data_IF_567110845379
#
_entry.id   IF_567110845379
#
_cell.length_a   1.000
_cell.length_b   1.000
_cell.length_c   1.000
_cell.angle_alpha   90.00
_cell.angle_beta   90.00
_cell.angle_gamma   90.00
#
_symmetry.space_group_name_H-M   'P 1'
#
loop_
_entity.id
_entity.type
_entity.pdbx_description
1 polymer ?
#
# COMPACT_ATOMS: atom_id res chain seq x y z
N UNK A 1 -34.47 -31.36 -56.44
CA UNK A 1 -35.17 -32.14 -55.52
C UNK A 1 -35.40 -31.44 -54.63
N UNK A 2 -36.97 -30.98 -54.78
CA UNK A 2 -37.55 -30.51 -53.45
C UNK A 2 -37.98 -31.15 -52.27
N UNK A 3 -37.58 -31.18 -51.24
CA UNK A 3 -38.19 -32.13 -49.97
C UNK A 3 -39.30 -31.35 -49.67
N UNK A 4 -40.66 -31.86 -50.13
CA UNK A 4 -41.52 -31.36 -49.37
C UNK A 4 -41.93 -31.29 -47.98
N UNK A 5 -41.51 -30.54 -47.23
CA UNK A 5 -42.15 -30.08 -45.49
C UNK A 5 -43.27 -30.97 -45.12
N UNK A 6 -43.19 -31.99 -44.63
CA UNK A 6 -44.49 -32.63 -44.37
C UNK A 6 -44.64 -32.14 -42.90
N UNK A 7 -45.98 -31.24 -42.68
CA UNK A 7 -46.28 -30.80 -41.85
C UNK A 7 -46.98 -31.66 -40.79
N UNK A 8 -46.72 -31.31 -39.65
CA UNK A 8 -46.97 -32.46 -38.46
C UNK A 8 -48.13 -33.10 -38.20
N UNK A 9 -49.54 -33.97 -37.91
CA UNK A 9 -50.21 -34.34 -37.46
C UNK A 9 -50.72 -33.81 -36.30
N UNK A 10 -52.31 -33.69 -36.31
CA UNK A 10 -52.80 -32.69 -34.78
C UNK A 10 -52.75 -33.69 -33.70
N UNK A 11 -52.00 -34.87 -34.32
CA UNK A 11 -52.53 -36.34 -33.58
C UNK A 11 -51.00 -36.93 -32.81
N UNK A 12 -50.41 -36.18 -33.12
CA UNK A 12 -48.90 -36.61 -32.58
C UNK A 12 -48.49 -36.44 -31.24
N UNK A 13 -48.04 -37.62 -30.22
CA UNK A 13 -48.25 -37.29 -28.97
C UNK A 13 -46.62 -36.67 -28.99
N UNK A 14 -46.97 -34.83 -28.19
CA UNK A 14 -46.03 -34.12 -27.95
C UNK A 14 -45.27 -34.76 -26.69
N UNK A 15 -44.16 -34.87 -27.30
CA UNK A 15 -42.89 -35.40 -26.35
C UNK A 15 -42.20 -34.44 -25.87
N UNK A 16 -42.83 -34.16 -24.69
CA UNK A 16 -42.47 -33.24 -23.87
C UNK A 16 -40.93 -33.73 -23.73
N UNK A 17 -40.05 -33.38 -24.12
CA UNK A 17 -38.85 -33.09 -23.94
C UNK A 17 -38.49 -32.57 -22.32
N UNK A 18 -37.52 -33.84 -21.64
CA UNK A 18 -37.50 -33.03 -20.10
C UNK A 18 -37.04 -31.89 -20.21
N UNK A 19 -37.27 -30.83 -19.49
CA UNK A 19 -36.75 -29.55 -19.36
C UNK A 19 -34.94 -29.82 -19.05
N UNK A 20 -34.25 -29.23 -19.92
CA UNK A 20 -32.69 -29.32 -20.03
C UNK A 20 -33.05 -28.33 -18.06
N UNK A 21 -31.92 -29.48 -17.37
CA UNK A 21 -31.66 -28.92 -16.15
C UNK A 21 -30.81 -27.71 -16.54
N UNK A 22 -31.76 -26.74 -15.78
CA UNK A 22 -30.86 -25.31 -15.89
C UNK A 22 -29.89 -25.71 -14.48
N UNK A 23 -28.81 -25.62 -15.51
CA UNK A 23 -27.45 -25.76 -14.89
C UNK A 23 -27.39 -24.32 -14.02
N UNK A 24 -27.84 -24.23 -12.43
CA UNK A 24 -27.48 -23.62 -11.75
C UNK A 24 -26.13 -22.81 -11.99
N UNK A 25 -25.42 -21.26 -12.71
CA UNK A 25 -24.31 -21.11 -12.36
C UNK A 25 -23.53 -21.44 -10.60
N UNK A 26 -22.93 -22.50 -11.23
CA UNK A 26 -22.14 -22.87 -10.09
C UNK A 26 -21.61 -21.45 -9.44
N UNK A 27 -21.59 -21.30 -7.91
CA UNK A 27 -21.63 -20.54 -7.22
C UNK A 27 -20.40 -19.77 -7.33
N UNK A 28 -19.32 -18.90 -7.66
CA UNK A 28 -18.14 -18.99 -7.49
C UNK A 28 -17.62 -19.58 -6.38
N UNK A 29 -16.76 -20.25 -6.23
CA UNK A 29 -16.10 -21.14 -5.43
C UNK A 29 -15.41 -20.50 -4.93
N UNK A 30 -15.39 -19.25 -3.50
CA UNK A 30 -14.59 -18.18 -3.19
C UNK A 30 -13.66 -19.37 -2.25
N UNK A 31 -12.36 -19.76 -3.54
CA UNK A 31 -11.14 -20.58 -3.20
C UNK A 31 -10.95 -19.72 -2.05
N UNK A 32 -10.75 -20.43 -0.87
CA UNK A 32 -10.35 -19.70 0.65
C UNK A 32 -8.77 -19.61 -0.02
N UNK A 33 -9.16 -17.87 0.11
CA UNK A 33 -7.66 -17.29 -0.36
C UNK A 33 -6.72 -18.13 0.71
N UNK A 34 -5.62 -18.71 0.71
CA UNK A 34 -4.48 -19.21 1.18
C UNK A 34 -3.80 -18.00 1.76
N UNK A 35 -3.86 -17.04 2.83
CA UNK A 35 -3.60 -15.59 2.97
C UNK A 35 -2.12 -16.07 3.28
N UNK A 36 -1.36 -15.89 1.71
CA UNK A 36 -0.13 -15.37 1.88
C UNK A 36 0.86 -15.50 3.08
N UNK A 37 1.71 -15.80 3.96
CA UNK A 37 2.42 -15.32 4.54
C UNK A 37 2.99 -13.65 4.56
N UNK A 38 2.44 -13.39 5.47
CA UNK A 38 2.81 -11.76 5.55
C UNK A 38 1.67 -10.95 6.35
N UNK A 39 2.44 -9.80 6.76
CA UNK A 39 1.28 -8.75 7.52
C UNK A 39 0.60 -8.32 6.23
N UNK A 40 -0.51 -7.94 6.34
CA UNK A 40 -1.23 -6.91 5.34
C UNK A 40 -1.08 -5.63 5.22
N UNK A 41 -1.43 -5.18 4.01
CA UNK A 41 -1.06 -3.75 3.51
C UNK A 41 -1.20 -2.67 4.82
N UNK A 42 -2.27 -2.26 5.29
CA UNK A 42 -2.57 -1.84 6.70
C UNK A 42 -2.06 -2.01 7.71
N UNK A 43 -1.25 -3.05 7.80
CA UNK A 43 -0.37 -3.47 9.39
C UNK A 43 1.10 -2.44 8.82
N UNK A 44 1.82 -2.60 7.69
CA UNK A 44 2.62 -2.17 6.97
C UNK A 44 2.64 -0.52 7.36
N UNK A 45 1.97 -0.11 6.38
CA UNK A 45 1.73 1.21 6.32
C UNK A 45 1.23 1.44 8.08
N UNK A 46 0.97 0.99 8.87
CA UNK A 46 0.39 1.67 10.56
C UNK A 46 1.95 1.46 11.13
N UNK A 47 2.58 0.74 11.02
CA UNK A 47 3.84 0.54 11.33
C UNK A 47 4.57 1.71 10.77
N UNK A 48 4.93 1.74 9.72
CA UNK A 48 6.09 2.85 8.41
C UNK A 48 5.82 4.35 9.21
N UNK A 49 4.57 4.45 9.16
CA UNK A 49 3.80 5.86 9.36
C UNK A 49 4.19 5.75 10.80
N UNK A 50 3.37 5.24 11.94
CA UNK A 50 3.08 5.35 13.22
C UNK A 50 4.34 5.35 13.72
N UNK A 51 5.09 4.60 13.85
CA UNK A 51 6.85 4.81 14.00
C UNK A 51 7.73 6.23 13.50
N UNK A 52 7.13 6.52 12.37
CA UNK A 52 7.99 7.40 11.54
C UNK A 52 7.20 8.86 12.17
N UNK A 53 5.83 9.04 12.58
CA UNK A 53 5.66 10.22 13.22
C UNK A 53 5.70 10.47 14.89
N UNK A 54 5.75 9.31 15.62
CA UNK A 54 6.11 9.37 17.20
C UNK A 54 7.88 9.47 17.01
N UNK A 55 8.36 8.97 16.19
CA UNK A 55 9.85 9.03 16.44
C UNK A 55 10.16 10.87 16.00
N UNK A 56 8.93 11.21 14.95
CA UNK A 56 9.45 12.86 14.40
C UNK A 56 9.15 13.77 15.93
N UNK A 57 7.85 13.47 16.58
CA UNK A 57 7.80 14.11 17.74
C UNK A 57 8.53 14.32 18.87
N UNK A 58 9.15 13.09 19.02
CA UNK A 58 10.61 12.55 19.95
C UNK A 58 11.72 13.57 19.82
N UNK A 59 11.85 13.43 18.13
CA UNK A 59 12.74 14.29 17.62
C UNK A 59 12.48 15.66 17.73
N UNK A 60 11.49 15.81 17.79
CA UNK A 60 10.94 17.88 17.72
C UNK A 60 11.06 18.30 19.60
N UNK A 61 10.56 17.27 20.02
CA UNK A 61 10.41 17.58 21.76
C UNK A 61 12.28 17.30 22.85
N UNK A 62 12.41 16.58 21.92
CA UNK A 62 14.22 15.88 22.39
C UNK A 62 15.03 16.99 21.64
N UNK A 63 15.52 16.92 20.55
CA UNK A 63 16.39 17.43 19.77
C UNK A 63 16.30 19.00 20.31
N UNK A 64 15.25 19.48 20.05
CA UNK A 64 14.50 20.98 19.80
C UNK A 64 15.42 22.10 18.91
N UNK A 65 15.07 21.28 17.73
CA UNK A 65 16.12 22.21 16.52
C UNK A 65 14.88 22.36 15.62
N UNK A 66 14.97 23.40 14.72
CA UNK A 66 14.27 24.25 14.37
C UNK A 66 13.33 23.52 12.98
N UNK A 67 13.50 21.61 12.60
CA UNK A 67 13.30 21.06 11.96
C UNK A 67 13.51 19.34 12.09
N UNK A 68 13.03 18.46 11.57
CA UNK A 68 13.19 16.90 11.74
C UNK A 68 14.38 16.59 11.56
N UNK A 69 14.72 15.98 12.28
CA UNK A 69 16.28 16.02 12.45
C UNK A 69 16.61 14.30 11.93
N UNK A 70 17.90 13.64 12.08
CA UNK A 70 18.43 12.35 11.85
C UNK A 70 17.62 11.53 12.80
N UNK A 71 17.37 11.61 13.97
CA UNK A 71 16.47 10.53 14.68
C UNK A 71 15.42 10.14 14.08
N UNK A 72 14.19 10.90 13.08
CA UNK A 72 13.37 10.53 12.50
C UNK A 72 13.70 9.56 11.30
N UNK A 73 14.90 10.51 10.76
CA UNK A 73 15.51 9.62 9.33
C UNK A 73 15.76 8.20 9.60
N UNK A 74 16.48 8.21 11.06
CA UNK A 74 17.08 6.23 10.87
C UNK A 74 15.53 5.94 11.12
N UNK A 75 14.63 6.06 12.05
CA UNK A 75 13.40 5.17 12.49
C UNK A 75 13.01 5.13 11.32
N UNK A 76 12.39 6.23 10.25
CA UNK A 76 12.37 6.25 8.88
C UNK A 76 12.83 4.72 8.42
N UNK A 77 14.34 5.15 8.16
CA UNK A 77 15.15 3.76 7.70
C UNK A 77 14.71 2.40 7.96
N UNK A 78 14.71 2.32 9.68
CA UNK A 78 14.57 1.17 10.54
C UNK A 78 13.14 0.68 9.55
N UNK A 79 12.09 1.31 10.00
CA UNK A 79 10.54 1.38 9.57
C UNK A 79 10.67 0.73 8.32
N UNK A 80 11.02 1.19 7.43
CA UNK A 80 11.27 0.77 5.87
C UNK A 80 11.96 -0.88 5.57
N UNK A 81 12.76 -1.19 6.51
CA UNK A 81 13.27 -2.31 6.15
C UNK A 81 12.69 -3.09 6.73
N UNK A 82 11.77 -3.05 8.06
CA UNK A 82 11.03 -3.72 8.35
C UNK A 82 10.17 -4.46 7.81
N UNK A 83 9.13 -2.55 7.43
CA UNK A 83 8.15 -3.14 6.46
C UNK A 83 8.67 -3.63 5.19
N UNK A 84 9.11 -3.42 4.82
CA UNK A 84 9.94 -4.56 2.91
C UNK A 84 9.98 -5.93 3.14
N UNK A 85 10.58 -6.66 4.86
CA UNK A 85 10.77 -7.72 5.32
C UNK A 85 9.67 -8.46 5.12
N UNK A 86 9.07 -7.43 5.64
CA UNK A 86 7.03 -8.56 6.45
C UNK A 86 6.37 -8.34 5.34
N UNK A 87 6.24 -6.90 4.53
CA UNK A 87 5.12 -7.05 3.85
C UNK A 87 4.66 -8.29 2.81
N UNK A 88 3.53 -8.72 2.45
CA UNK A 88 3.31 -9.75 1.42
C UNK A 88 4.11 -9.28 0.02
N UNK A 89 4.02 -10.18 -0.60
CA UNK A 89 4.79 -10.35 -1.91
C UNK A 89 4.08 -9.39 -2.77
N UNK A 90 2.49 -9.80 -2.97
CA UNK A 90 1.72 -9.26 -3.73
C UNK A 90 1.85 -7.57 -3.81
N UNK A 91 1.52 -7.03 -2.06
CA UNK A 91 1.80 -5.77 -1.71
C UNK A 91 3.07 -5.45 -1.32
N UNK A 92 3.89 -5.69 -2.01
CA UNK A 92 5.59 -5.33 -2.00
C UNK A 92 5.94 -3.81 -2.61
N UNK A 93 4.68 -3.44 -3.84
CA UNK A 93 5.32 -2.10 -3.75
C UNK A 93 4.41 -0.82 -2.39
N UNK A 94 3.39 -1.03 -1.62
CA UNK A 94 3.27 -0.50 -0.51
C UNK A 94 5.08 -0.05 0.22
N UNK A 95 5.59 -1.24 0.71
CA UNK A 95 6.69 -0.86 1.47
C UNK A 95 7.69 0.26 0.66
N UNK A 96 7.32 0.30 -1.03
CA UNK A 96 8.38 1.21 -1.23
C UNK A 96 7.94 2.67 -1.26
N UNK A 97 6.18 2.71 -1.43
CA UNK A 97 5.70 4.10 -1.15
C UNK A 97 5.29 4.86 -0.15
N UNK A 98 5.58 3.85 1.12
CA UNK A 98 5.24 4.08 2.68
C UNK A 98 6.54 4.90 3.08
N UNK A 99 7.71 5.30 2.84
CA UNK A 99 8.72 6.09 3.32
C UNK A 99 8.37 7.52 2.83
N UNK A 100 8.34 7.76 2.02
CA UNK A 100 8.09 9.06 1.49
C UNK A 100 7.04 9.83 2.10
N UNK A 101 5.70 9.09 2.29
CA UNK A 101 4.06 9.82 2.80
C UNK A 101 4.58 9.40 4.56
N UNK A 102 5.12 8.80 4.55
CA UNK A 102 5.46 8.59 6.31
C UNK A 102 6.46 9.43 7.00
N UNK A 103 7.17 10.09 6.01
CA UNK A 103 8.40 11.36 6.32
C UNK A 103 7.48 12.39 6.00
N UNK A 104 6.54 12.77 5.30
CA UNK A 104 5.50 14.07 4.80
C UNK A 104 4.56 13.82 6.20
N UNK A 105 4.26 12.89 6.68
CA UNK A 105 3.02 12.92 7.50
C UNK A 105 3.57 13.36 8.62
N UNK A 106 4.72 13.06 9.02
CA UNK A 106 5.60 13.32 10.17
C UNK A 106 6.17 14.70 10.01
N UNK A 107 6.32 15.39 8.83
CA UNK A 107 6.64 16.81 8.79
C UNK A 107 5.42 17.46 8.97
N UNK A 108 4.26 17.25 8.06
CA UNK A 108 3.02 18.10 8.38
C UNK A 108 2.59 17.69 10.37
N UNK A 109 2.76 16.45 10.70
CA UNK A 109 2.34 17.09 12.20
C UNK A 109 3.52 17.21 13.29
N UNK A 110 4.20 16.39 13.47
CA UNK A 110 5.06 16.89 14.61
C UNK A 110 6.11 18.06 14.09
N UNK A 111 6.74 18.45 12.47
CA UNK A 111 7.13 19.42 12.54
C UNK A 111 6.04 20.66 12.78
N UNK A 112 5.09 20.66 13.10
CA UNK A 112 3.95 21.79 13.69
C UNK A 112 4.86 22.23 15.12
N UNK A 113 6.05 21.50 15.97
CA UNK A 113 6.57 21.63 16.44
C UNK A 113 7.67 22.69 16.63
N UNK A 114 7.77 22.94 15.59
CA UNK A 114 9.39 23.06 14.89
C UNK A 114 8.99 24.81 14.13
N UNK A 115 7.47 25.07 13.89
CA UNK A 115 7.29 26.28 13.56
C UNK A 115 7.58 27.48 14.60
N UNK A 116 8.07 28.58 13.77
CA UNK A 116 8.74 29.77 14.25
C UNK A 116 7.32 30.82 14.30
N UNK A 117 6.91 30.78 15.67
CA UNK A 117 5.74 31.91 16.40
C UNK A 117 5.56 33.25 15.71
N UNK A 118 6.05 33.84 14.69
CA UNK A 118 5.78 34.94 13.71
C UNK A 118 5.71 35.19 12.28
N UNK A 119 4.48 35.39 11.53
CA UNK A 119 4.81 35.45 10.22
C UNK A 119 2.96 34.66 9.72
N UNK A 120 3.00 34.77 8.23
CA UNK A 120 1.65 34.44 7.65
C UNK A 120 1.85 32.50 8.07
N UNK A 121 1.12 32.23 8.66
CA UNK A 121 0.91 30.94 8.67
C UNK A 121 1.36 29.66 7.26
N UNK A 122 0.54 29.93 6.57
CA UNK A 122 1.24 29.16 5.17
C UNK A 122 2.76 29.70 4.59
N UNK A 123 2.73 30.85 4.65
CA UNK A 123 4.24 30.69 4.10
C UNK A 123 4.94 30.36 5.39
N UNK A 124 4.89 30.38 6.22
CA UNK A 124 5.36 29.53 7.23
C UNK A 124 5.43 27.52 7.35
N UNK A 125 4.58 27.41 7.15
CA UNK A 125 4.38 26.22 7.01
C UNK A 125 4.82 25.20 6.01
N UNK A 126 4.58 26.11 4.61
CA UNK A 126 5.07 25.70 3.69
C UNK A 126 6.44 25.95 3.30
N UNK A 127 7.23 26.83 3.84
CA UNK A 127 8.82 26.94 4.39
C UNK A 127 9.34 25.56 5.05
N UNK A 128 8.80 25.18 6.12
CA UNK A 128 8.80 24.71 6.88
C UNK A 128 9.10 22.56 6.30
N UNK A 129 7.65 22.68 5.58
CA UNK A 129 7.64 21.53 4.57
C UNK A 129 8.93 21.53 3.38
N UNK A 130 8.77 22.33 3.00
CA UNK A 130 9.96 22.31 1.86
C UNK A 130 11.74 22.51 2.58
N UNK A 131 11.88 23.27 3.47
CA UNK A 131 13.11 23.09 4.28
C UNK A 131 13.45 21.34 4.63
N UNK A 132 12.41 21.09 5.49
CA UNK A 132 12.57 19.77 6.28
C UNK A 132 12.33 19.01 5.16
N UNK A 133 11.98 18.38 4.43
CA UNK A 133 11.67 17.65 2.91
C UNK A 133 13.21 17.74 2.23
N UNK A 134 13.67 19.17 2.44
CA UNK A 134 14.98 19.00 1.90
C UNK A 134 16.34 18.84 2.44
N UNK A 135 16.23 18.98 3.55
CA UNK A 135 17.42 18.66 4.53
C UNK A 135 17.69 17.52 4.80
N UNK A 136 16.93 16.22 4.75
CA UNK A 136 16.55 15.32 4.77
C UNK A 136 15.70 13.98 3.94
N UNK A 137 16.43 14.98 2.50
CA UNK A 137 16.27 14.02 1.57
C UNK A 137 17.01 12.64 1.03
N UNK A 138 17.99 12.64 1.72
CA UNK A 138 18.83 11.64 1.61
C UNK A 138 17.97 10.45 2.92
N UNK A 139 17.43 10.32 4.07
CA UNK A 139 17.07 9.61 4.55
C UNK A 139 15.83 9.07 3.80
N UNK A 140 14.99 10.14 3.04
CA UNK A 140 13.52 9.50 2.48
C UNK A 140 13.76 8.92 1.03
N UNK A 141 15.29 9.70 0.87
CA UNK A 141 15.14 8.75 -0.61
C UNK A 141 16.33 7.11 -0.48
N UNK A 142 16.79 7.41 0.49
CA UNK A 142 17.85 6.03 1.14
C UNK A 142 17.09 5.15 1.53
N UNK A 143 15.87 5.32 2.49
CA UNK A 143 14.31 4.51 2.98
C UNK A 143 14.08 3.77 1.87
N UNK A 144 13.68 4.62 0.76
CA UNK A 144 12.77 4.16 -0.65
C UNK A 144 13.46 3.12 -1.39
N UNK A 145 14.99 3.54 -1.57
CA UNK A 145 15.98 2.68 -2.27
C UNK A 145 16.38 1.35 -1.48
N UNK A 146 16.46 1.29 -0.38
CA UNK A 146 16.31 0.33 0.46
C UNK A 146 15.35 -0.54 0.64
N UNK A 147 14.47 -0.12 0.48
CA UNK A 147 13.02 -1.13 0.35
C UNK A 147 12.56 -1.83 -0.58
N UNK A 148 12.59 -0.76 -1.93
CA UNK A 148 13.14 -1.22 -3.17
C UNK A 148 14.29 -2.68 -3.58
N UNK A 149 15.02 -1.90 -2.98
CA UNK A 149 16.55 -3.20 -3.10
C UNK A 149 15.80 -4.57 -2.29
N UNK A 150 15.28 -4.33 -1.36
CA UNK A 150 14.71 -5.76 -0.57
C UNK A 150 13.82 -6.41 -1.40
N UNK A 151 12.90 -5.68 -2.13
CA UNK A 151 11.84 -5.51 -2.59
C UNK A 151 11.97 -6.73 -3.99
N UNK A 152 12.81 -5.90 -4.57
CA UNK A 152 13.81 -6.80 -5.50
C UNK A 152 14.70 -8.07 -5.49
N UNK A 153 15.45 -8.07 -4.38
CA UNK A 153 15.74 -9.33 -3.90
C UNK A 153 15.15 -10.38 -3.81
N UNK A 154 13.88 -10.20 -2.81
CA UNK A 154 12.83 -11.34 -2.70
C UNK A 154 12.48 -11.66 -3.52
N UNK A 155 11.85 -10.50 -4.63
CA UNK A 155 11.40 -11.13 -5.96
C UNK A 155 12.08 -12.07 -6.94
N UNK A 156 13.45 -11.76 -7.21
CA UNK A 156 14.18 -12.86 -7.76
C UNK A 156 14.52 -14.03 -6.59
N UNK A 157 14.63 -14.04 -5.75
CA UNK A 157 14.66 -15.27 -4.99
C UNK A 157 13.61 -16.29 -5.30
N UNK A 158 12.55 -15.87 -5.62
CA UNK A 158 11.45 -16.29 -5.66
C UNK A 158 11.36 -17.26 -6.98
N UNK A 159 11.58 -16.58 -8.17
CA UNK A 159 11.75 -16.51 -9.11
C UNK A 159 13.07 -17.86 -9.80
N UNK A 160 13.82 -18.24 -8.88
CA UNK A 160 14.71 -19.25 -8.96
C UNK A 160 14.48 -20.62 -8.37
#
# INVERSE_FOLDING_TARGET
>A
MEYAEVAPRPDDPVEIAPAAATSSPAAPTVRGAHAAPGVRPAGVWLVVIGVTVVMGFADALVVGRTQLGWLTGISLLAASIYGALVVRREDAIIAVIAPPLAFFLATITAGQLTLPPTGDLLVREAFMIITTLGANAIWVFGSTFVALAIVLVRRRRSAA
#
